data_IF_198160627858
#
_entry.id   IF_198160627858
#
_cell.length_a   1.000
_cell.length_b   1.000
_cell.length_c   1.000
_cell.angle_alpha   90.00
_cell.angle_beta   90.00
_cell.angle_gamma   90.00
#
_symmetry.space_group_name_H-M   'P 1'
#
loop_
_entity.id
_entity.type
_entity.pdbx_description
1 polymer ?
#
# COMPACT_ATOMS: atom_id res chain seq x y z
N UNK A 1 5.42 20.43 27.69
CA UNK A 1 5.97 18.95 27.45
C UNK A 1 5.02 18.06 26.57
N UNK A 2 3.85 18.22 26.95
CA UNK A 2 3.26 17.08 26.42
C UNK A 2 2.85 17.47 25.22
N UNK A 3 2.42 18.97 24.50
CA UNK A 3 2.83 19.68 23.15
C UNK A 3 4.35 18.98 22.38
N UNK A 4 5.07 19.18 23.06
CA UNK A 4 6.48 18.61 22.40
C UNK A 4 6.99 16.85 22.12
N UNK A 5 6.04 16.15 22.93
CA UNK A 5 5.72 15.09 22.76
C UNK A 5 5.05 14.87 21.55
N UNK A 6 3.64 15.17 21.88
CA UNK A 6 2.88 15.04 21.00
C UNK A 6 3.07 15.58 18.81
N UNK A 7 4.09 16.51 18.79
CA UNK A 7 4.47 17.22 17.60
C UNK A 7 5.50 16.02 17.23
N UNK A 8 5.94 14.69 17.64
CA UNK A 8 7.12 13.84 17.31
C UNK A 8 6.19 12.80 16.57
N UNK A 9 5.13 11.88 17.77
CA UNK A 9 4.38 10.90 17.70
C UNK A 9 3.88 10.65 16.27
N UNK A 10 3.70 9.67 15.15
CA UNK A 10 3.86 9.27 14.43
C UNK A 10 3.95 10.54 13.15
N UNK A 11 5.50 11.31 12.98
CA UNK A 11 5.28 12.25 12.14
C UNK A 11 7.42 11.76 11.94
N UNK A 12 8.03 12.20 10.96
CA UNK A 12 9.21 12.00 11.09
C UNK A 12 10.39 12.32 11.63
N UNK A 13 10.07 13.42 12.56
CA UNK A 13 10.75 13.56 14.35
C UNK A 13 11.16 12.20 14.99
N UNK A 14 9.97 11.47 15.17
CA UNK A 14 9.85 10.12 15.70
C UNK A 14 11.37 9.36 14.92
N UNK A 15 12.08 9.26 15.73
CA UNK A 15 13.64 8.08 15.29
C UNK A 15 13.28 6.37 15.89
N UNK A 16 12.48 6.60 16.78
CA UNK A 16 11.55 4.95 17.21
C UNK A 16 10.77 4.70 15.82
N UNK A 17 9.63 4.64 15.79
CA UNK A 17 8.46 4.38 14.49
C UNK A 17 8.90 5.13 13.80
N UNK A 18 8.34 3.79 12.42
CA UNK A 18 8.07 4.88 11.60
C UNK A 18 6.79 5.38 10.63
N UNK A 19 7.18 6.67 10.40
CA UNK A 19 5.89 7.52 10.09
C UNK A 19 5.18 7.15 8.79
N UNK A 20 6.10 6.46 7.77
CA UNK A 20 5.25 6.34 6.96
C UNK A 20 4.30 4.67 7.45
N UNK A 21 5.22 3.57 7.87
CA UNK A 21 4.43 2.60 8.12
C UNK A 21 2.57 2.86 9.26
N UNK A 22 3.38 3.89 10.49
CA UNK A 22 2.53 3.89 10.61
C UNK A 22 0.91 5.25 10.31
N UNK A 23 1.63 5.73 9.52
CA UNK A 23 0.33 6.83 8.97
C UNK A 23 -0.32 6.13 7.31
N UNK A 24 0.91 5.44 6.58
CA UNK A 24 0.26 4.58 5.81
C UNK A 24 -0.08 3.13 5.34
N UNK A 25 0.76 2.47 6.70
CA UNK A 25 0.32 1.33 7.00
C UNK A 25 1.28 0.47 5.99
N UNK A 26 1.96 1.11 5.30
CA UNK A 26 3.06 0.40 4.50
C UNK A 26 4.39 1.44 4.44
N UNK A 27 5.80 0.84 4.34
CA UNK A 27 6.93 0.98 3.73
C UNK A 27 7.51 0.40 3.19
N UNK A 28 8.68 1.22 1.95
CA UNK A 28 9.18 1.18 1.18
C UNK A 28 10.32 -0.23 1.27
N UNK A 29 11.01 -0.33 2.87
CA UNK A 29 12.09 -0.83 3.47
C UNK A 29 11.37 -2.15 3.97
N UNK A 30 10.23 -2.48 3.90
CA UNK A 30 9.53 -3.76 4.32
C UNK A 30 10.05 -4.17 6.05
N UNK A 31 9.97 -5.54 6.18
CA UNK A 31 10.66 -5.88 7.61
C UNK A 31 12.00 -5.46 7.69
N UNK A 32 12.83 -4.65 6.49
CA UNK A 32 13.96 -4.65 7.00
C UNK A 32 14.62 -2.56 7.29
N UNK A 33 13.14 -2.19 7.31
CA UNK A 33 12.88 -1.05 8.01
C UNK A 33 13.84 -0.50 9.11
N UNK A 34 14.72 0.23 9.23
CA UNK A 34 15.62 0.28 10.70
C UNK A 34 14.68 1.15 11.71
N UNK A 35 13.47 1.65 11.36
CA UNK A 35 12.10 1.61 12.84
C UNK A 35 11.19 1.15 12.68
N UNK A 36 10.61 1.03 14.32
CA UNK A 36 9.61 -0.03 13.99
C UNK A 36 8.20 0.01 13.35
N UNK A 37 7.93 -1.14 13.12
CA UNK A 37 6.42 -1.44 11.96
C UNK A 37 5.52 -2.08 12.99
N UNK A 38 4.54 -0.98 13.66
CA UNK A 38 3.43 -1.32 14.87
C UNK A 38 2.27 -1.90 14.34
N UNK A 39 1.86 -3.21 13.92
CA UNK A 39 0.65 -4.29 13.80
C UNK A 39 -0.38 -4.13 14.52
N UNK A 40 -1.04 -3.36 14.67
CA UNK A 40 -2.00 -3.42 16.03
C UNK A 40 -2.82 -4.93 15.61
N UNK A 41 -3.51 -5.55 16.88
CA UNK A 41 -3.94 -6.51 17.01
C UNK A 41 -5.41 -6.45 16.91
N UNK A 42 -6.06 -5.24 16.68
CA UNK A 42 -7.66 -5.11 16.40
C UNK A 42 -6.83 -3.60 15.56
N UNK A 43 -7.92 -3.69 14.72
CA UNK A 43 -8.15 -2.50 13.36
C UNK A 43 -9.41 -2.00 12.92
N UNK A 44 -9.72 -1.19 13.19
CA UNK A 44 -11.64 -0.60 11.80
C UNK A 44 -10.60 -0.73 10.54
N UNK A 45 -9.45 -0.53 9.82
CA UNK A 45 -8.77 -0.77 8.89
C UNK A 45 -8.02 -1.42 8.79
N UNK A 46 -8.33 -2.25 7.16
CA UNK A 46 -7.40 -3.90 7.27
C UNK A 46 -6.93 -3.14 5.61
N UNK A 47 -5.53 -3.94 5.28
CA UNK A 47 -4.70 -3.71 4.45
C UNK A 47 -4.61 -5.50 3.47
N UNK A 48 -4.95 -4.87 2.00
CA UNK A 48 -5.01 -6.19 1.02
C UNK A 48 -3.98 -6.00 0.39
N UNK A 49 -2.71 -6.47 0.63
CA UNK A 49 -1.41 -5.83 0.24
C UNK A 49 -1.45 -6.35 -1.56
N UNK A 50 -1.08 -6.20 -2.77
CA UNK A 50 -1.26 -6.12 -3.92
C UNK A 50 -2.61 -6.80 -4.34
N UNK A 51 -3.60 -6.27 -4.36
CA UNK A 51 -4.90 -6.56 -4.09
C UNK A 51 -5.66 -6.22 -5.76
N UNK A 52 -5.41 -4.83 -6.15
CA UNK A 52 -5.50 -4.70 -7.34
C UNK A 52 -4.38 -4.50 -8.28
N UNK A 53 -4.47 -5.46 -9.58
CA UNK A 53 -3.95 -5.39 -10.53
C UNK A 53 -4.21 -4.48 -11.67
N UNK A 54 -3.74 -3.72 -12.12
CA UNK A 54 -3.87 -2.84 -12.74
C UNK A 54 -3.69 -3.47 -13.86
N UNK A 55 -4.99 -3.90 -15.13
CA UNK A 55 -4.91 -4.66 -16.26
C UNK A 55 -3.70 -3.76 -17.67
N UNK A 56 -3.54 -2.72 -17.25
CA UNK A 56 -2.63 -2.41 -17.89
C UNK A 56 -1.12 -2.80 -17.55
N UNK A 57 -0.33 -3.25 -16.48
CA UNK A 57 0.56 -3.58 -15.53
C UNK A 57 0.60 -5.03 -15.69
N UNK A 58 -0.03 -4.94 -16.34
CA UNK A 58 0.15 -7.20 -16.18
C UNK A 58 0.92 -7.87 -17.28
N UNK A 59 1.80 -8.40 -17.06
CA UNK A 59 2.84 -8.66 -18.04
C UNK A 59 2.44 -9.46 -19.11
N UNK A 60 2.92 -9.03 -20.32
CA UNK A 60 2.66 -9.86 -21.20
C UNK A 60 2.28 -10.96 -21.34
N UNK A 61 1.74 -12.12 -21.94
CA UNK A 61 2.22 -13.09 -22.56
C UNK A 61 3.57 -13.94 -23.51
N UNK A 62 4.23 -14.89 -23.22
CA UNK A 62 5.46 -15.16 -24.28
C UNK A 62 4.74 -14.43 -25.44
N UNK A 63 4.02 -15.01 -25.97
CA UNK A 63 3.17 -14.75 -27.60
C UNK A 63 3.43 -12.78 -27.48
N UNK A 64 3.17 -11.98 -26.45
CA UNK A 64 3.24 -10.58 -27.06
C UNK A 64 2.50 -10.11 -26.71
N UNK A 65 0.86 -11.41 -26.50
CA UNK A 65 -0.79 -10.43 -26.07
C UNK A 65 -0.20 -10.41 -24.40
N UNK A 66 -1.32 -9.29 -24.07
CA UNK A 66 -1.37 -8.76 -23.10
C UNK A 66 -2.11 -9.87 -21.86
N UNK A 67 -1.04 -9.77 -20.88
CA UNK A 67 -1.69 -10.74 -19.61
C UNK A 67 -2.82 -10.95 -19.36
N UNK A 68 -4.05 -9.90 -19.53
CA UNK A 68 -5.33 -10.43 -19.27
C UNK A 68 -5.90 -10.66 -20.43
N UNK A 69 -6.85 -11.45 -20.35
CA UNK A 69 -8.26 -12.50 -21.43
C UNK A 69 -9.12 -11.28 -21.50
N UNK A 70 -9.15 -10.10 -21.15
CA UNK A 70 -10.34 -8.99 -21.58
C UNK A 70 -10.14 -8.22 -22.79
N UNK A 71 -11.56 -7.74 -23.16
CA UNK A 71 -11.16 -6.46 -24.55
C UNK A 71 -10.83 -5.00 -23.64
N UNK A 72 -10.44 -4.17 -24.23
CA UNK A 72 -10.58 -3.12 -23.49
C UNK A 72 -11.88 -2.46 -23.18
N UNK A 73 -12.80 -2.75 -23.89
CA UNK A 73 -14.32 -2.16 -23.54
C UNK A 73 -15.18 -3.05 -22.00
N UNK A 74 -14.27 -4.73 -21.66
CA UNK A 74 -14.74 -5.50 -20.90
C UNK A 74 -13.56 -4.68 -19.91
N UNK A 75 -12.57 -4.32 -19.67
CA UNK A 75 -11.71 -3.82 -19.08
C UNK A 75 -12.43 -2.80 -18.78
N UNK A 76 -12.91 -1.72 -19.33
CA UNK A 76 -13.80 -0.44 -18.89
C UNK A 76 -14.88 -0.62 -18.04
N UNK A 77 -15.44 -1.78 -18.37
CA UNK A 77 -16.96 -1.84 -17.57
C UNK A 77 -16.67 -2.55 -16.06
N UNK A 78 -15.87 -3.57 -16.07
CA UNK A 78 -15.64 -4.31 -14.76
C UNK A 78 -14.48 -3.63 -13.90
N UNK A 79 -14.19 -2.54 -14.59
CA UNK A 79 -12.91 -1.40 -12.98
C UNK A 79 -13.63 0.08 -12.99
N UNK A 80 -14.50 0.70 -14.26
CA UNK A 80 -15.01 1.68 -14.31
C UNK A 80 -16.62 1.65 -13.97
N UNK A 81 -17.27 0.63 -14.41
CA UNK A 81 -18.72 0.46 -14.27
C UNK A 81 -18.94 0.43 -12.96
N UNK A 82 -19.21 1.80 -12.15
CA UNK A 82 -20.18 2.36 -10.79
C UNK A 82 -21.23 3.26 -11.41
#
# INVERSE_FOLDING_TARGET
MAEYLASIFGTEKDKVNCPFYFKIGACRHGDRCSRQHNRPTFSQTVLLQNFYQNPENVPKNPDGTPGVNLSPSEIQTYFEGM
#
